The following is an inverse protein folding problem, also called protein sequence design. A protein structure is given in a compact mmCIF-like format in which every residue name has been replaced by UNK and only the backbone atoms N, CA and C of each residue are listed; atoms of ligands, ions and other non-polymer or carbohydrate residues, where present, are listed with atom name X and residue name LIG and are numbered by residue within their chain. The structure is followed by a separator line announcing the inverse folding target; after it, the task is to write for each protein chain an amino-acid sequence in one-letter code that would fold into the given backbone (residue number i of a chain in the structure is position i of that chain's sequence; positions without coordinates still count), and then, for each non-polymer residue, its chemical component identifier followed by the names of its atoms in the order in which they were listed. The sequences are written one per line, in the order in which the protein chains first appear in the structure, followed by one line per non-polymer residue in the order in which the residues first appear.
data_IF_004162554251
#
_entry.id   IF_004162554251
#
_cell.length_a   1.000
_cell.length_b   1.000
_cell.length_c   1.000
_cell.angle_alpha   90.00
_cell.angle_beta   90.00
_cell.angle_gamma   90.00
#
_symmetry.space_group_name_H-M   'P 1'
#
loop_
_entity.id
_entity.type
_entity.pdbx_description
1 polymer ?
#
# COMPACT_ATOMS: atom_id res chain seq x y z
N UNK A 1 26.18 -24.32 37.57
CA UNK A 1 25.23 -23.19 38.27
C UNK A 1 26.16 -22.10 38.46
N UNK A 2 27.19 -21.61 39.34
CA UNK A 2 28.40 -21.19 39.24
C UNK A 2 28.77 -20.38 37.57
N UNK A 3 29.02 -20.69 36.98
CA UNK A 3 30.07 -19.95 35.73
C UNK A 3 28.85 -19.50 35.01
N UNK A 4 27.55 -20.02 35.42
CA UNK A 4 26.82 -19.40 34.39
C UNK A 4 26.35 -17.85 34.90
N UNK A 5 26.38 -17.66 36.43
CA UNK A 5 26.05 -16.59 37.20
C UNK A 5 27.38 -15.32 37.14
N UNK A 6 28.47 -16.32 37.42
CA UNK A 6 29.78 -15.76 36.78
C UNK A 6 29.43 -14.66 34.83
N UNK A 7 29.39 -15.42 34.35
CA UNK A 7 28.67 -15.05 33.01
C UNK A 7 28.23 -14.02 33.08
N UNK A 8 26.58 -14.15 33.63
CA UNK A 8 25.71 -12.99 33.89
C UNK A 8 26.28 -11.64 34.33
N UNK A 9 27.01 -12.23 35.63
CA UNK A 9 27.66 -10.66 36.50
C UNK A 9 28.74 -9.75 35.02
N UNK A 10 29.16 -10.76 34.70
CA UNK A 10 30.95 -9.98 33.80
C UNK A 10 30.21 -9.29 32.42
N UNK A 11 28.76 -10.33 31.93
CA UNK A 11 28.19 -9.59 30.54
C UNK A 11 26.77 -8.40 30.42
N UNK A 12 26.50 -8.49 31.90
CA UNK A 12 24.77 -7.61 32.53
C UNK A 12 24.69 -6.29 31.75
N UNK A 13 25.95 -5.77 31.36
CA UNK A 13 25.69 -4.55 30.85
C UNK A 13 25.55 -4.66 29.51
N UNK A 14 26.06 -5.28 28.53
CA UNK A 14 26.27 -5.33 27.28
C UNK A 14 24.42 -6.39 27.03
N UNK A 15 24.56 -7.14 27.85
CA UNK A 15 23.20 -8.44 27.47
C UNK A 15 21.76 -6.79 27.61
N UNK A 16 21.81 -6.55 28.63
CA UNK A 16 21.11 -5.22 29.17
C UNK A 16 21.09 -4.39 27.57
N UNK A 17 22.00 -3.72 27.54
CA UNK A 17 21.79 -2.96 26.12
C UNK A 17 21.79 -3.77 24.78
N UNK A 18 21.66 -4.80 24.50
CA UNK A 18 21.38 -5.72 23.41
C UNK A 18 19.42 -5.82 23.54
N UNK A 19 19.09 -6.24 25.24
CA UNK A 19 17.54 -6.35 25.37
C UNK A 19 16.87 -5.41 24.83
N UNK A 20 17.44 -3.68 25.70
CA UNK A 20 17.26 -2.74 25.07
C UNK A 20 17.14 -2.29 23.51
N UNK A 21 18.06 -2.46 22.91
CA UNK A 21 17.93 -2.20 21.58
C UNK A 21 16.97 -3.33 20.71
N UNK A 22 16.55 -4.58 21.31
CA UNK A 22 15.64 -5.82 20.85
C UNK A 22 14.51 -4.77 20.86
N UNK A 23 14.18 -4.83 22.55
CA UNK A 23 12.83 -3.67 22.47
C UNK A 23 12.06 -2.60 21.58
N UNK A 24 13.20 -1.41 21.43
CA UNK A 24 13.44 -0.51 21.00
C UNK A 24 13.10 -0.92 19.09
N UNK A 25 13.74 -2.15 18.58
CA UNK A 25 13.36 -2.11 17.39
C UNK A 25 12.05 -2.73 17.24
N UNK A 26 11.81 -3.50 18.04
CA UNK A 26 10.36 -4.04 18.20
C UNK A 26 9.34 -2.68 18.23
N UNK A 27 9.34 -1.81 18.91
CA UNK A 27 8.39 -1.26 19.54
C UNK A 27 8.40 0.03 17.96
N UNK A 28 9.42 0.49 17.32
CA UNK A 28 9.56 1.15 16.18
C UNK A 28 9.07 0.23 15.14
N UNK A 29 9.35 -0.97 14.82
CA UNK A 29 8.63 -2.09 14.30
C UNK A 29 7.08 -2.21 14.01
N UNK A 30 6.89 -1.62 15.22
CA UNK A 30 5.15 -2.01 15.47
C UNK A 30 4.14 -0.35 15.53
N UNK A 31 5.41 0.20 15.79
CA UNK A 31 5.31 1.90 15.27
C UNK A 31 4.55 2.15 13.73
N UNK A 32 5.36 1.60 13.12
CA UNK A 32 5.30 1.50 11.49
C UNK A 32 4.57 1.23 11.02
N UNK A 33 4.21 -0.11 11.40
CA UNK A 33 3.05 -0.92 11.07
C UNK A 33 1.58 -0.21 11.05
N UNK A 34 1.84 0.33 12.19
CA UNK A 34 0.30 0.98 12.55
C UNK A 34 0.61 2.51 12.21
N UNK A 35 1.46 2.65 11.12
CA UNK A 35 1.44 4.41 10.62
C UNK A 35 1.04 3.66 9.17
N UNK A 36 1.58 2.62 8.72
CA UNK A 36 1.16 2.12 7.68
C UNK A 36 -0.56 1.63 7.47
N UNK A 37 -1.30 1.47 8.44
CA UNK A 37 -2.28 0.67 8.38
C UNK A 37 -3.33 1.79 8.57
N UNK A 38 -2.72 2.95 8.99
CA UNK A 38 -3.77 3.71 9.47
C UNK A 38 -3.55 4.88 8.06
N UNK A 39 -2.38 4.97 7.66
CA UNK A 39 -2.33 5.74 6.25
C UNK A 39 -3.47 5.02 4.99
N UNK A 40 -2.87 3.42 5.17
CA UNK A 40 -3.97 3.04 3.81
C UNK A 40 -5.70 2.94 4.71
N UNK A 41 -6.00 2.92 5.72
CA UNK A 41 -7.13 3.10 6.22
C UNK A 41 -7.99 4.57 5.63
N UNK A 42 -6.79 5.54 5.92
CA UNK A 42 -7.14 6.96 5.48
C UNK A 42 -7.10 7.25 3.67
N UNK A 43 -6.09 5.91 3.07
CA UNK A 43 -6.23 6.13 1.45
C UNK A 43 -7.35 5.50 1.05
N UNK A 44 -8.05 4.66 2.01
CA UNK A 44 -8.94 3.23 1.24
C UNK A 44 -10.57 4.04 1.33
N UNK A 45 -10.85 4.80 2.28
CA UNK A 45 -11.77 5.98 2.31
C UNK A 45 -12.69 5.97 0.98
N UNK A 46 -13.78 6.18 0.47
CA UNK A 46 -14.25 6.00 -0.58
C UNK A 46 -14.13 7.68 -0.89
N UNK A 47 -13.79 8.26 -2.21
CA UNK A 47 -13.79 9.32 -2.76
C UNK A 47 -15.29 9.87 -3.80
N UNK A 48 -15.96 10.37 -3.73
CA UNK A 48 -16.63 10.83 -4.48
C UNK A 48 -16.02 11.95 -5.45
N UNK A 49 -16.30 11.41 -6.61
CA UNK A 49 -15.67 12.36 -8.18
C UNK A 49 -16.48 12.74 -9.17
N UNK A 50 -16.64 13.59 -10.03
CA UNK A 50 -17.45 13.76 -11.08
C UNK A 50 -16.78 12.90 -12.15
N UNK A 51 -17.84 12.34 -12.67
CA UNK A 51 -17.20 12.02 -14.20
C UNK A 51 -16.19 12.36 -14.79
N UNK A 52 -15.90 13.63 -14.61
CA UNK A 52 -14.93 14.65 -15.73
C UNK A 52 -13.48 14.49 -14.67
N UNK A 53 -13.72 14.37 -13.17
CA UNK A 53 -12.61 13.97 -12.62
C UNK A 53 -12.25 12.83 -12.52
N UNK A 54 -12.73 12.01 -12.20
CA UNK A 54 -12.81 10.38 -12.72
C UNK A 54 -11.66 9.76 -13.56
N UNK A 55 -12.37 10.57 -15.17
CA UNK A 55 -11.50 10.19 -16.01
C UNK A 55 -10.06 11.37 -16.19
N UNK A 56 -9.91 12.51 -15.47
CA UNK A 56 -8.77 13.05 -15.62
C UNK A 56 -7.52 12.45 -15.29
N UNK A 57 -6.60 12.09 -15.61
CA UNK A 57 -5.27 11.98 -14.97
C UNK A 57 -4.81 12.42 -14.08
N UNK A 58 -4.78 13.66 -14.21
CA UNK A 58 -3.80 14.68 -13.84
C UNK A 58 -4.75 15.31 -12.41
N UNK A 59 -5.73 14.75 -12.59
CA UNK A 59 -6.32 15.56 -11.20
C UNK A 59 -6.67 13.91 -10.55
N UNK A 60 -6.67 12.52 -11.06
CA UNK A 60 -6.46 11.62 -10.02
C UNK A 60 -4.20 11.26 -9.01
N UNK A 61 -3.87 11.91 -10.26
CA UNK A 61 -2.54 12.16 -9.65
C UNK A 61 -2.34 13.23 -8.03
N UNK A 62 -3.00 14.25 -8.83
CA UNK A 62 -2.90 15.49 -7.74
C UNK A 62 -3.83 15.79 -6.43
N UNK A 63 -4.70 15.13 -6.76
CA UNK A 63 -6.07 14.68 -5.41
C UNK A 63 -5.61 14.17 -4.49
N UNK A 64 -5.70 12.44 -5.43
CA UNK A 64 -5.55 10.82 -4.80
C UNK A 64 -4.26 10.33 -4.80
N UNK A 65 -3.09 11.37 -5.21
CA UNK A 65 -1.78 10.89 -5.19
C UNK A 65 -1.67 9.44 -5.92
N UNK A 66 -2.16 9.38 -6.75
CA UNK A 66 -1.94 8.47 -7.64
C UNK A 66 -0.63 8.73 -8.55
N UNK A 67 0.17 7.76 -8.58
CA UNK A 67 1.17 7.79 -9.59
C UNK A 67 0.66 7.72 -10.77
N UNK A 68 1.59 8.31 -11.86
CA UNK A 68 0.88 8.90 -13.56
C UNK A 68 0.14 7.37 -13.93
N UNK A 69 1.05 6.36 -14.19
CA UNK A 69 0.71 5.04 -14.88
C UNK A 69 -0.71 4.53 -13.91
N UNK A 70 -0.81 4.60 -13.13
CA UNK A 70 -1.85 3.93 -11.97
C UNK A 70 -2.99 5.01 -12.19
N UNK A 71 -3.14 6.48 -12.46
CA UNK A 71 -3.97 7.13 -12.78
C UNK A 71 -4.61 6.82 -14.13
N UNK A 72 -3.35 6.71 -15.24
CA UNK A 72 -3.72 6.40 -16.72
C UNK A 72 -4.73 5.33 -16.76
N UNK A 73 -4.11 4.39 -15.92
CA UNK A 73 -4.98 2.89 -15.85
C UNK A 73 -6.48 3.03 -15.84
N UNK A 74 -6.84 3.88 -14.60
CA UNK A 74 -7.30 3.94 -13.76
C UNK A 74 -8.86 4.87 -14.58
N UNK A 75 -8.61 6.10 -15.37
CA UNK A 75 -8.75 6.66 -16.08
C UNK A 75 -9.68 5.74 -17.12
N UNK A 76 -8.53 5.32 -17.89
CA UNK A 76 -9.19 4.01 -18.60
C UNK A 76 -10.12 2.90 -18.43
N UNK A 77 -10.29 2.58 -17.24
CA UNK A 77 -11.32 1.59 -16.60
C UNK A 77 -12.43 2.30 -16.60
N UNK A 78 -12.54 3.81 -15.89
CA UNK A 78 -13.64 4.40 -15.63
C UNK A 78 -13.95 4.90 -17.06
N UNK A 79 -13.38 5.27 -17.92
CA UNK A 79 -13.83 5.58 -19.57
C UNK A 79 -14.25 4.35 -19.82
N UNK A 80 -13.99 3.34 -19.68
CA UNK A 80 -14.76 2.29 -20.37
C UNK A 80 -16.31 1.49 -19.68
N UNK A 81 -15.93 1.73 -18.66
CA UNK A 81 -16.90 1.66 -17.74
C UNK A 81 -18.25 2.62 -17.81
N UNK A 82 -18.20 3.50 -18.19
CA UNK A 82 -19.04 4.41 -18.61
C UNK A 82 -19.68 4.68 -19.52
N UNK A 83 -19.04 4.15 -20.94
CA UNK A 83 -19.03 3.58 -22.00
C UNK A 83 -19.99 2.18 -21.83
N UNK A 84 -19.89 1.33 -21.06
CA UNK A 84 -20.74 0.32 -20.77
C UNK A 84 -20.03 -0.91 -21.60
N UNK A 85 -18.99 -0.13 -21.68
CA UNK A 85 -17.81 -1.46 -22.43
C UNK A 85 -17.28 -2.38 -21.34
N UNK A 86 -17.19 -2.22 -20.03
CA UNK A 86 -16.53 -3.04 -19.01
C UNK A 86 -17.45 -2.83 -17.83
N UNK A 87 -17.66 -3.73 -17.37
CA UNK A 87 -18.50 -3.56 -16.11
C UNK A 87 -17.41 -3.11 -15.20
N UNK A 88 -18.46 -1.88 -14.11
CA UNK A 88 -17.51 -1.47 -12.48
C UNK A 88 -17.52 -2.62 -11.73
N UNK A 89 -16.68 -2.59 -10.98
CA UNK A 89 -16.53 -3.46 -9.33
C UNK A 89 -17.92 -3.25 -9.32
N UNK A 90 -18.54 -2.60 -9.02
CA UNK A 90 -20.24 -2.38 -8.78
C UNK A 90 -20.76 -1.26 -9.28
N UNK A 91 -22.13 -1.96 -9.71
CA UNK A 91 -23.09 -0.45 -9.69
C UNK A 91 -24.34 -0.50 -8.91
N UNK A 92 -24.60 0.59 -8.19
CA UNK A 92 -25.41 0.54 -7.23
C UNK A 92 -26.88 1.80 -8.15
N UNK A 93 -27.80 1.08 -7.76
CA UNK A 93 -29.18 1.72 -8.15
C UNK A 93 -29.47 2.30 -7.22
N UNK A 94 -29.55 3.82 -6.89
CA UNK A 94 -30.33 4.41 -5.51
C UNK A 94 -31.46 5.53 -6.18
N UNK A 95 -32.39 5.67 -5.15
CA UNK A 95 -33.91 6.50 -5.22
C UNK A 95 -32.99 7.89 -4.61
N UNK A 96 -32.78 9.00 -5.39
CA UNK A 96 -32.32 9.86 -4.50
C UNK A 96 -32.88 11.03 -5.15
N UNK A 97 -32.92 12.72 -4.44
CA UNK A 97 -33.19 13.63 -5.08
C UNK A 97 -32.29 14.45 -6.30
N UNK A 98 -31.23 14.11 -6.12
CA UNK A 98 -30.01 14.66 -6.90
C UNK A 98 -29.13 13.41 -7.17
N UNK A 99 -28.28 13.60 -8.05
CA UNK A 99 -27.32 12.88 -8.19
C UNK A 99 -26.08 12.61 -7.20
N UNK A 100 -25.94 14.17 -6.62
CA UNK A 100 -24.91 14.22 -5.73
C UNK A 100 -25.10 13.61 -3.95
N UNK A 101 -26.26 13.76 -4.33
CA UNK A 101 -27.25 12.69 -3.10
C UNK A 101 -26.81 11.57 -3.27
N UNK A 102 -26.60 10.88 -4.29
CA UNK A 102 -26.92 8.98 -4.52
C UNK A 102 -25.50 8.79 -4.18
N UNK A 103 -24.71 9.02 -4.34
CA UNK A 103 -23.32 9.60 -4.27
C UNK A 103 -22.50 9.02 -2.91
N UNK A 104 -23.19 10.37 -2.31
CA UNK A 104 -23.39 10.14 -0.81
C UNK A 104 -23.81 9.44 -0.20
N UNK A 105 -25.32 8.71 -0.07
CA UNK A 105 -25.88 7.65 0.09
C UNK A 105 -24.87 6.38 0.37
N UNK A 106 -24.24 6.09 -1.29
CA UNK A 106 -23.44 5.04 -1.53
C UNK A 106 -21.60 5.06 -0.73
N UNK A 107 -21.51 6.56 -0.46
CA UNK A 107 -20.55 6.30 0.11
C UNK A 107 -20.69 6.26 1.53
N UNK A 108 -21.32 6.91 2.32
CA UNK A 108 -22.16 6.52 3.67
C UNK A 108 -22.09 5.20 4.11
N UNK A 109 -22.69 4.32 2.57
CA UNK A 109 -23.38 2.93 3.03
C UNK A 109 -22.13 2.12 2.81
N UNK A 110 -21.04 2.66 2.24
CA UNK A 110 -19.49 1.75 1.79
C UNK A 110 -18.86 2.16 3.34
N UNK A 111 -18.85 3.04 4.02
CA UNK A 111 -17.81 3.72 5.24
C UNK A 111 -18.70 2.75 6.27
N UNK A 112 -19.98 2.62 6.34
CA UNK A 112 -20.74 1.81 7.13
C UNK A 112 -20.42 0.25 6.99
N UNK A 113 -20.56 0.02 6.14
CA UNK A 113 -20.28 -1.40 5.49
C UNK A 113 -21.08 -2.04 5.75
N UNK A 114 -22.05 -1.77 4.89
CA UNK A 114 -23.80 -1.54 4.94
C UNK A 114 -23.88 -3.05 4.24
N UNK A 115 -24.72 -4.41 4.83
CA UNK A 115 -24.68 -5.32 4.51
C UNK A 115 -25.58 -5.94 2.93
N UNK A 116 -26.51 -4.84 2.53
CA UNK A 116 -27.07 -4.62 1.58
C UNK A 116 -26.60 -4.43 0.24
N UNK A 117 -25.09 -3.74 0.56
CA UNK A 117 -24.11 -3.43 -0.51
C UNK A 117 -23.50 -4.87 -0.91
N UNK A 118 -23.23 -4.68 -2.48
CA UNK A 118 -22.64 -6.06 -3.41
C UNK A 118 -20.85 -6.20 -2.46
N UNK A 119 -20.92 -7.07 -1.79
CA UNK A 119 -19.55 -7.58 -1.84
C UNK A 119 -18.39 -7.27 -2.06
N UNK A 120 -18.30 -7.26 -3.64
CA UNK A 120 -17.66 -6.46 -4.43
C UNK A 120 -17.12 -5.09 -3.94
N UNK A 121 -18.37 -4.16 -3.63
CA UNK A 121 -18.48 -2.41 -2.95
C UNK A 121 -17.59 -2.19 -1.70
N UNK A 122 -17.92 -3.73 -1.17
CA UNK A 122 -16.84 -3.40 0.42
C UNK A 122 -15.87 -4.15 0.64
N UNK A 123 -15.23 -4.64 -0.46
CA UNK A 123 -13.98 -4.96 -1.18
C UNK A 123 -12.88 -4.22 0.10
N UNK A 124 -11.60 -4.29 0.67
CA UNK A 124 -10.49 -3.38 0.89
C UNK A 124 -9.74 -3.39 0.12
N UNK A 125 -9.65 -2.12 -1.01
CA UNK A 125 -8.85 -1.94 -1.97
C UNK A 125 -8.03 -0.64 -1.47
N UNK A 126 -7.09 -0.43 -2.26
CA UNK A 126 -5.90 0.89 -1.77
C UNK A 126 -6.77 2.06 -2.31
N UNK A 127 -7.46 2.45 -3.30
CA UNK A 127 -8.62 3.34 -3.22
C UNK A 127 -10.04 3.21 -3.71
N UNK A 128 -10.77 4.15 -3.50
CA UNK A 128 -12.10 3.37 -3.68
C UNK A 128 -13.05 4.83 -4.45
N UNK A 129 -13.31 5.14 -5.61
CA UNK A 129 -13.43 5.63 -6.29
C UNK A 129 -15.37 5.59 -6.33
N UNK A 130 -16.13 6.94 -6.30
CA UNK A 130 -17.38 6.88 -6.54
C UNK A 130 -18.06 7.95 -7.31
N UNK A 131 -18.34 7.46 -8.49
CA UNK A 131 -18.87 8.25 -9.64
C UNK A 131 -19.87 8.19 -10.23
N UNK A 132 -21.28 9.01 -10.31
CA UNK A 132 -21.94 9.24 -11.24
C UNK A 132 -21.46 8.50 -12.62
N UNK A 133 -22.78 7.78 -13.15
CA UNK A 133 -22.77 7.23 -14.61
C UNK A 133 -24.16 7.72 -15.36
N UNK A 134 -23.92 8.75 -16.51
CA UNK A 134 -24.34 9.25 -17.20
C UNK A 134 -25.60 8.65 -17.81
N UNK A 135 -26.06 7.70 -17.65
CA UNK A 135 -27.42 7.17 -17.93
C UNK A 135 -28.14 6.69 -17.37
N UNK A 136 -29.24 7.30 -16.70
CA UNK A 136 -30.40 6.67 -16.52
C UNK A 136 -31.26 7.44 -15.66
N UNK A 137 -32.99 7.64 -15.09
CA UNK A 137 -33.57 8.45 -14.44
C UNK A 137 -33.37 7.73 -13.17
N UNK A 138 -32.77 6.62 -12.87
CA UNK A 138 -32.69 5.84 -11.47
C UNK A 138 -31.40 6.41 -11.67
N UNK A 139 -30.54 6.99 -10.59
CA UNK A 139 -29.17 7.67 -10.03
C UNK A 139 -28.34 6.15 -9.93
N UNK A 140 -27.78 6.04 -10.63
CA UNK A 140 -26.57 4.67 -11.00
C UNK A 140 -25.34 5.52 -10.68
N UNK A 141 -24.88 4.82 -9.33
CA UNK A 141 -23.47 4.95 -8.87
C UNK A 141 -22.64 3.69 -9.24
N UNK A 142 -21.46 4.24 -9.94
CA UNK A 142 -19.81 3.00 -9.92
C UNK A 142 -19.37 3.61 -9.17
N UNK A 143 -19.21 1.80 -8.40
CA UNK A 143 -17.67 1.92 -7.47
C UNK A 143 -16.74 1.50 -7.94
N UNK A 144 -15.78 2.14 -8.17
CA UNK A 144 -14.50 1.88 -8.34
C UNK A 144 -13.66 1.58 -7.92
N UNK A 145 -13.11 -0.14 -7.67
CA UNK A 145 -12.25 -0.28 -6.57
C UNK A 145 -11.02 -0.63 -7.30
N UNK A 146 -9.71 0.23 -6.88
CA UNK A 146 -8.53 0.36 -7.24
C UNK A 146 -7.06 0.03 -6.56
N UNK A 147 -6.37 -1.43 -7.03
CA UNK A 147 -5.45 -1.67 -6.45
C UNK A 147 -3.85 -0.99 -6.95
N UNK A 148 -3.49 -0.09 -6.23
CA UNK A 148 -2.38 0.63 -6.44
C UNK A 148 -1.11 -0.34 -6.55
N UNK A 149 -0.20 0.53 -7.29
CA UNK A 149 1.19 -0.56 -7.69
C UNK A 149 1.99 -0.41 -6.52
N UNK A 150 2.33 -1.36 -5.84
CA UNK A 150 3.12 -1.68 -4.71
C UNK A 150 5.00 -0.87 -5.25
N UNK A 151 5.20 0.05 -4.65
CA UNK A 151 6.23 0.82 -5.32
C UNK A 151 7.65 0.45 -4.37
N UNK A 152 7.78 0.21 -3.44
CA UNK A 152 8.41 0.13 -2.38
C UNK A 152 8.44 -1.08 -2.02
N UNK A 153 9.69 -1.75 -1.69
CA UNK A 153 10.45 -3.04 -0.99
C UNK A 153 11.44 -3.12 -0.02
N UNK A 154 10.76 -4.13 0.74
CA UNK A 154 12.37 -4.45 1.86
C UNK A 154 12.38 -5.50 1.70
N UNK A 155 13.89 -6.25 1.49
CA UNK A 155 14.00 -7.97 0.94
C UNK A 155 15.20 -7.86 2.32
N UNK A 156 15.37 -9.04 2.94
CA UNK A 156 16.45 -9.59 4.06
C UNK A 156 16.72 -11.06 3.22
N UNK A 157 17.47 -11.59 3.82
CA UNK A 157 18.02 -12.79 3.50
C UNK A 157 19.25 -13.39 4.37
N UNK A 158 19.92 -14.48 4.13
CA UNK A 158 21.28 -15.25 4.44
C UNK A 158 22.07 -15.06 3.09
N UNK A 159 22.97 -15.38 3.52
CA UNK A 159 24.36 -14.80 2.26
C UNK A 159 25.35 -16.01 3.11
N UNK A 160 26.34 -16.20 1.89
CA UNK A 160 27.27 -16.66 2.55
C UNK A 160 28.56 -17.20 1.47
N UNK A 161 29.50 -15.50 1.65
CA UNK A 161 30.90 -15.86 0.75
C UNK A 161 31.68 -15.87 1.45
N UNK A 162 32.64 -16.50 0.66
CA UNK A 162 34.28 -17.28 1.19
C UNK A 162 34.78 -17.68 2.34
N UNK A 163 33.26 -18.75 2.83
CA UNK A 163 33.20 -19.21 4.17
C UNK A 163 32.31 -18.33 5.27
N UNK A 164 32.16 -16.49 5.02
CA UNK A 164 31.08 -15.94 5.66
C UNK A 164 30.27 -15.59 5.71
N UNK A 165 29.40 -15.81 6.82
CA UNK A 165 27.84 -15.55 6.76
C UNK A 165 27.28 -14.49 6.90
N UNK A 166 26.68 -13.93 5.93
CA UNK A 166 26.55 -12.37 6.15
C UNK A 166 24.35 -12.01 6.34
N UNK A 167 23.89 -11.31 6.35
CA UNK A 167 22.16 -11.14 6.38
C UNK A 167 22.31 -9.90 4.98
N UNK A 168 22.22 -9.98 4.21
CA UNK A 168 21.83 -8.75 3.37
C UNK A 168 20.05 -7.91 3.64
N UNK A 169 20.24 -6.84 3.77
CA UNK A 169 19.41 -6.29 3.73
C UNK A 169 19.61 -4.71 2.26
N UNK A 170 18.13 -4.86 2.02
CA UNK A 170 17.91 -4.36 1.07
C UNK A 170 16.62 -3.60 0.64
N UNK A 171 16.62 -2.26 0.06
CA UNK A 171 15.74 -1.10 -0.04
C UNK A 171 15.53 -1.32 -1.44
N UNK A 172 14.18 -1.44 -2.21
CA UNK A 172 14.13 -1.15 -3.66
C UNK A 172 12.92 -0.21 -4.19
N UNK A 173 13.06 0.49 -4.88
CA UNK A 173 11.91 1.53 -5.21
C UNK A 173 11.59 0.89 -6.80
N UNK A 174 10.59 0.68 -7.04
CA UNK A 174 10.33 0.63 -8.41
C UNK A 174 9.65 2.27 -8.77
N UNK A 175 10.22 3.05 -10.09
CA UNK A 175 10.13 3.74 -10.29
C UNK A 175 9.32 4.13 -11.77
N UNK A 176 9.58 3.01 -12.75
CA UNK A 176 8.47 2.40 -13.56
C UNK A 176 8.03 1.39 -13.85
N UNK A 177 6.90 0.56 -14.82
CA UNK A 177 6.74 -0.48 -14.29
C UNK A 177 6.83 -1.74 -14.39
N UNK A 178 8.49 -1.09 -15.11
CA UNK A 178 9.27 -2.00 -15.59
C UNK A 178 10.70 -2.19 -14.97
N UNK A 179 10.83 -0.65 -13.75
CA UNK A 179 12.16 -0.69 -13.75
C UNK A 179 12.02 -0.31 -11.95
N UNK A 180 13.33 -0.59 -11.49
CA UNK A 180 13.32 -0.12 -10.28
C UNK A 180 15.02 0.05 -9.77
N UNK A 181 15.20 1.02 -8.63
CA UNK A 181 16.58 0.95 -8.25
C UNK A 181 16.54 0.01 -7.33
N UNK A 182 17.49 -0.83 -6.47
CA UNK A 182 17.42 -1.46 -5.19
C UNK A 182 19.29 -0.90 -4.53
N UNK A 183 19.03 -0.56 -3.78
CA UNK A 183 20.22 -0.33 -2.58
C UNK A 183 20.09 -1.72 -1.74
N UNK A 184 21.42 -2.57 -1.61
CA UNK A 184 21.62 -3.32 -0.70
C UNK A 184 22.96 -3.27 0.40
N UNK A 185 23.00 -3.88 1.45
CA UNK A 185 23.58 -3.20 2.01
C UNK A 185 24.00 -5.32 2.83
N UNK A 186 25.42 -5.41 3.06
CA UNK A 186 25.71 -6.89 3.79
C UNK A 186 25.97 -6.83 5.07
N UNK A 187 25.44 -7.18 5.85
CA UNK A 187 25.70 -7.61 7.42
C UNK A 187 26.16 -8.61 7.33
N UNK A 188 27.93 -8.43 8.16
CA UNK A 188 28.45 -9.19 8.64
C UNK A 188 28.46 -10.03 9.99
N UNK A 189 27.92 -11.17 10.24
CA UNK A 189 28.21 -11.47 10.92
C UNK A 189 28.66 -11.70 12.46
N UNK A 190 30.16 -12.07 11.59
CA UNK A 190 31.46 -12.35 12.74
C UNK A 190 31.76 -10.85 12.61
N UNK A 191 32.13 -10.34 12.17
CA UNK A 191 32.54 -8.77 12.45
C UNK A 191 31.95 -7.65 12.83
N UNK A 192 30.32 -8.24 12.96
CA UNK A 192 29.43 -7.20 13.09
C UNK A 192 29.46 -5.77 12.55
N UNK A 193 29.75 -5.94 11.51
CA UNK A 193 29.52 -4.38 10.44
C UNK A 193 29.18 -4.83 9.19
N UNK A 194 28.87 -3.60 8.42
CA UNK A 194 28.41 -3.84 6.78
C UNK A 194 29.88 -4.05 6.01
N UNK A 195 29.63 -5.03 4.98
CA UNK A 195 30.85 -5.86 4.63
C UNK A 195 30.76 -5.10 3.13
N UNK A 196 29.87 -4.77 2.47
CA UNK A 196 29.81 -4.09 1.13
C UNK A 196 28.16 -3.77 1.42
N UNK A 197 28.35 -2.67 0.18
CA UNK A 197 26.78 -2.11 -0.82
C UNK A 197 27.24 -2.23 -1.82
N UNK A 198 25.73 -2.50 -2.40
CA UNK A 198 25.34 -2.34 -3.70
C UNK A 198 24.68 -1.43 -3.86
N UNK A 199 24.83 -1.19 -5.55
CA UNK A 199 23.56 -0.67 -5.93
C UNK A 199 22.56 -1.30 -7.52
N UNK A 200 21.72 -1.84 -7.60
CA UNK A 200 21.64 -2.83 -8.72
C UNK A 200 20.05 -1.37 -9.46
N UNK A 201 20.36 -1.70 -10.71
CA UNK A 201 19.09 -1.13 -11.52
C UNK A 201 18.59 -2.53 -12.14
N UNK A 202 17.30 -2.57 -11.76
CA UNK A 202 16.77 -4.00 -12.28
C UNK A 202 16.02 -3.26 -13.82
N UNK A 203 15.35 -4.31 -14.28
CA UNK A 203 14.18 -4.34 -15.48
C UNK A 203 13.75 -5.74 -15.72
N UNK A 204 11.96 -5.49 -15.28
CA UNK A 204 11.66 -6.89 -15.25
C UNK A 204 10.65 -6.89 -16.76
N UNK A 205 10.50 -8.02 -17.33
CA UNK A 205 10.00 -8.37 -18.58
C UNK A 205 8.67 -8.80 -18.75
#
# INVERSE_FOLDING_TARGET
MQEFKDFLSKYKTPIAFIIIVIIFSVVIGLMFKKIIDLQSDLDSKPVIMTPEQATNPNYLQNKENMNRTDAEKTTVIIEKAQQGQVQTNSTIVIQAPTPEKATEVVKEKIEQKDPTLPPEALEKTDKTIIAEQPENKDYQVGVYKINLSKRWSIGTGLGQLDNKTYVPISFERLYKNNKSIEVQGNFDLEKKKINGVQVMHKWYF
#
